data_IF_036799779458
#
_entry.id   IF_036799779458
#
_cell.length_a   1.000
_cell.length_b   1.000
_cell.length_c   1.000
_cell.angle_alpha   90.00
_cell.angle_beta   90.00
_cell.angle_gamma   90.00
#
_symmetry.space_group_name_H-M   'P 1'
#
loop_
_entity.id
_entity.type
_entity.pdbx_description
1 polymer ?
#
# COMPACT_ATOMS: atom_id res chain seq x y z
N UNK A 1 4.59 25.40 -37.21
CA UNK A 1 3.40 25.79 -35.68
C UNK A 1 4.11 26.51 -35.20
N UNK A 2 2.83 27.71 -34.93
CA UNK A 2 3.85 28.98 -33.79
C UNK A 2 3.66 28.17 -32.35
N UNK A 3 4.77 29.02 -32.14
CA UNK A 3 5.08 28.82 -30.32
C UNK A 3 4.10 28.51 -29.22
N UNK A 4 2.69 29.57 -29.73
CA UNK A 4 1.85 29.15 -28.97
C UNK A 4 0.86 28.06 -29.00
N UNK A 5 1.47 26.99 -30.46
CA UNK A 5 0.45 26.00 -31.04
C UNK A 5 1.59 24.98 -30.11
N UNK A 6 2.34 24.63 -29.98
CA UNK A 6 3.33 23.87 -29.43
C UNK A 6 2.97 23.75 -27.92
N UNK A 7 2.59 24.75 -27.00
CA UNK A 7 2.62 25.47 -26.18
C UNK A 7 1.35 25.08 -25.49
N UNK A 8 0.01 24.63 -26.56
CA UNK A 8 -1.15 24.58 -26.76
C UNK A 8 -1.24 22.61 -26.57
N UNK A 9 -0.55 22.19 -27.41
CA UNK A 9 0.02 20.73 -27.41
C UNK A 9 0.22 19.95 -26.26
N UNK A 10 1.58 20.57 -25.75
CA UNK A 10 2.23 20.13 -24.51
C UNK A 10 1.21 20.09 -23.27
N UNK A 11 0.18 21.15 -22.89
CA UNK A 11 -0.82 20.79 -22.37
C UNK A 11 -1.61 19.76 -22.56
N UNK A 12 -2.10 19.65 -23.57
CA UNK A 12 -2.85 18.67 -23.47
C UNK A 12 -2.52 16.61 -23.22
N UNK A 13 -1.26 16.48 -23.40
CA UNK A 13 -0.71 15.28 -23.10
C UNK A 13 -0.37 15.35 -21.52
N UNK A 14 -0.32 16.44 -20.49
CA UNK A 14 -0.27 16.54 -19.52
C UNK A 14 -1.93 15.85 -18.36
N UNK A 15 -2.83 15.43 -19.39
CA UNK A 15 -4.24 15.73 -19.00
C UNK A 15 -4.57 14.16 -18.91
N UNK A 16 -4.11 13.33 -20.24
CA UNK A 16 -4.25 11.92 -20.18
C UNK A 16 -3.72 10.71 -19.13
N UNK A 17 -3.33 11.05 -18.44
CA UNK A 17 -2.50 10.14 -17.71
C UNK A 17 -2.35 9.55 -16.26
N UNK A 18 -3.90 9.54 -15.84
CA UNK A 18 -3.92 9.93 -14.66
C UNK A 18 -4.39 7.92 -14.52
N UNK A 19 -2.86 7.24 -14.31
CA UNK A 19 -2.68 5.94 -13.42
C UNK A 19 -3.03 5.80 -11.99
N UNK A 20 -4.16 4.95 -12.11
CA UNK A 20 -4.44 4.59 -10.22
C UNK A 20 -2.97 4.26 -9.89
N UNK A 21 -2.84 4.85 -8.63
CA UNK A 21 -1.11 5.02 -8.22
C UNK A 21 -1.90 4.69 -6.28
N UNK A 22 -0.76 4.24 -5.51
CA UNK A 22 -0.88 3.44 -4.65
C UNK A 22 -0.68 5.38 -3.77
N UNK A 23 -1.90 4.76 -2.83
CA UNK A 23 -2.21 5.87 -1.87
C UNK A 23 -1.89 5.96 -0.53
N UNK A 24 -1.60 6.32 0.40
CA UNK A 24 -1.62 6.31 1.86
C UNK A 24 -2.29 6.94 2.77
N UNK A 25 -3.07 6.30 3.39
CA UNK A 25 -4.17 6.33 4.26
C UNK A 25 -3.87 5.99 5.58
N UNK A 26 -4.64 6.52 6.64
CA UNK A 26 -4.28 6.35 8.63
C UNK A 26 -5.81 6.01 9.20
N UNK A 27 -5.88 5.18 10.17
CA UNK A 27 -6.72 4.51 10.76
C UNK A 27 -6.93 4.69 12.12
N UNK A 28 -7.37 5.62 12.53
CA UNK A 28 -7.37 5.85 14.32
C UNK A 28 -8.08 4.14 14.92
N UNK A 29 -7.01 3.39 15.53
CA UNK A 29 -7.32 2.17 16.03
C UNK A 29 -7.47 2.46 18.07
N UNK A 30 -8.04 2.14 18.71
CA UNK A 30 -7.74 1.61 20.06
C UNK A 30 -6.55 2.01 20.68
N UNK A 31 -5.83 1.10 20.41
CA UNK A 31 -4.55 1.31 20.09
C UNK A 31 -3.46 2.02 19.72
N UNK A 32 -3.92 3.23 19.19
CA UNK A 32 -3.63 4.21 18.33
C UNK A 32 -3.68 4.93 17.04
N UNK A 33 -2.97 5.60 16.16
CA UNK A 33 -2.89 5.72 14.72
C UNK A 33 -2.18 4.54 14.10
N UNK A 34 -3.19 4.13 13.21
CA UNK A 34 -2.31 3.31 11.93
C UNK A 34 -2.44 3.79 10.70
N UNK A 35 -1.00 3.02 10.29
CA UNK A 35 -1.20 3.83 8.37
C UNK A 35 -1.22 2.16 7.75
N UNK A 36 -1.85 2.38 6.21
CA UNK A 36 -1.66 1.67 5.56
C UNK A 36 -1.70 2.27 3.91
N UNK A 37 -1.15 1.58 2.91
CA UNK A 37 -1.31 1.62 1.41
C UNK A 37 -2.57 1.65 0.87
N UNK A 38 -3.19 1.90 0.25
CA UNK A 38 -3.87 1.14 -0.44
C UNK A 38 -3.99 1.51 -2.05
N UNK A 39 -4.38 0.17 -2.89
CA UNK A 39 -4.24 0.81 -4.47
C UNK A 39 -6.05 0.39 -4.15
N UNK A 40 -6.69 1.50 -5.22
CA UNK A 40 -8.50 1.41 -5.72
C UNK A 40 -7.72 0.86 -7.22
N UNK A 41 -8.16 0.10 -8.10
CA UNK A 41 -8.21 -0.29 -9.33
C UNK A 41 -9.13 0.84 -10.30
N UNK A 42 -8.54 1.32 -11.44
CA UNK A 42 -9.08 2.04 -12.19
C UNK A 42 -10.60 2.08 -13.00
N UNK A 43 -10.71 0.46 -12.49
CA UNK A 43 -12.26 0.10 -13.30
C UNK A 43 -13.02 0.02 -11.57
N UNK A 44 -12.98 0.41 -10.58
CA UNK A 44 -14.08 0.61 -9.99
C UNK A 44 -15.05 0.74 -9.72
N UNK A 45 -16.06 0.65 -9.44
CA UNK A 45 -17.77 0.63 -9.91
C UNK A 45 -18.46 0.44 -8.69
N UNK A 46 -18.86 1.68 -7.99
CA UNK A 46 -20.00 1.01 -5.98
C UNK A 46 -20.76 0.24 -6.64
N UNK A 47 -21.31 0.61 -8.39
CA UNK A 47 -22.86 -0.66 -8.26
C UNK A 47 -22.34 -2.18 -8.95
N UNK A 48 -21.07 -2.19 -8.72
CA UNK A 48 -20.39 -3.69 -8.88
C UNK A 48 -19.30 -3.30 -7.63
N UNK A 49 -19.25 -3.68 -6.61
CA UNK A 49 -18.31 -3.43 -5.51
C UNK A 49 -16.93 -4.46 -5.92
N UNK A 50 -15.90 -4.10 -5.66
CA UNK A 50 -14.80 -4.95 -5.58
C UNK A 50 -14.61 -5.77 -4.61
N UNK A 51 -13.98 -6.93 -4.78
CA UNK A 51 -13.53 -7.69 -3.51
C UNK A 51 -12.02 -6.85 -2.90
N UNK A 52 -12.02 -7.16 -1.44
CA UNK A 52 -10.93 -6.39 -0.72
C UNK A 52 -9.79 -7.47 -0.26
N UNK A 53 -8.57 -7.48 -1.05
CA UNK A 53 -7.35 -8.05 -0.42
C UNK A 53 -6.50 -7.23 0.32
N UNK A 54 -5.51 -7.96 1.92
CA UNK A 54 -5.53 -7.16 2.96
C UNK A 54 -3.70 -8.02 2.40
N UNK A 55 -3.07 -7.33 2.29
CA UNK A 55 -1.12 -8.26 1.82
C UNK A 55 -0.55 -7.60 3.31
N UNK A 56 0.13 -8.78 4.03
CA UNK A 56 0.85 -8.32 4.98
C UNK A 56 2.27 -8.40 5.02
N UNK A 57 3.43 -7.45 4.74
CA UNK A 57 4.62 -7.71 4.47
C UNK A 57 5.39 -8.45 5.69
N UNK A 58 6.73 -8.81 5.50
CA UNK A 58 7.48 -9.72 6.57
C UNK A 58 8.05 -9.19 7.40
N UNK A 59 8.39 -9.90 8.86
CA UNK A 59 9.40 -9.54 9.46
C UNK A 59 10.34 -7.91 9.13
N UNK A 60 10.81 -7.11 9.75
CA UNK A 60 11.17 -5.98 9.59
C UNK A 60 10.95 -5.16 7.99
N UNK A 61 10.43 -5.63 7.20
CA UNK A 61 9.63 -4.81 5.63
C UNK A 61 8.99 -3.69 6.27
N UNK A 62 8.21 -2.84 5.23
CA UNK A 62 7.49 -1.65 4.95
C UNK A 62 6.35 -2.19 4.37
N UNK A 63 4.91 -1.15 4.24
CA UNK A 63 3.99 -1.49 3.45
C UNK A 63 4.60 -0.97 2.27
N UNK A 64 5.46 0.01 1.97
CA UNK A 64 5.82 0.87 0.99
C UNK A 64 6.73 0.27 -0.08
N UNK A 65 7.61 -0.90 0.85
CA UNK A 65 8.46 -1.55 0.32
C UNK A 65 7.75 -3.38 -0.47
N UNK A 66 6.76 -3.62 0.05
CA UNK A 66 5.98 -4.95 0.24
C UNK A 66 5.00 -4.62 -0.85
N UNK A 67 4.06 -3.14 -0.91
CA UNK A 67 3.33 -3.12 -1.98
C UNK A 67 3.28 -3.34 -3.77
N UNK A 68 5.04 -3.06 -3.47
CA UNK A 68 5.23 -3.20 -5.25
C UNK A 68 5.80 -4.81 -5.29
N UNK A 69 5.25 -5.69 -4.61
CA UNK A 69 5.27 -7.12 -5.29
C UNK A 69 4.74 -7.69 -6.05
N UNK A 70 3.54 -7.12 -6.98
CA UNK A 70 2.64 -7.16 -8.35
C UNK A 70 1.16 -6.88 -7.88
N UNK A 71 1.04 -6.63 -6.66
CA UNK A 71 -0.75 -6.97 -6.31
C UNK A 71 -1.44 -5.40 -7.01
N UNK A 72 -0.58 -4.48 -7.76
CA UNK A 72 -1.24 -3.30 -8.50
C UNK A 72 -1.91 -3.94 -9.45
N UNK A 73 -0.98 -4.78 -10.36
CA UNK A 73 -1.31 -5.32 -11.63
C UNK A 73 -2.95 -6.35 -11.17
N UNK A 74 -2.44 -7.22 -10.13
CA UNK A 74 -3.65 -7.93 -9.83
C UNK A 74 -5.32 -7.35 -9.73
N UNK A 75 -4.91 -6.25 -8.86
CA UNK A 75 -6.15 -5.23 -8.63
C UNK A 75 -6.84 -4.84 -9.45
N UNK A 76 -6.11 -3.94 -11.04
CA UNK A 76 -6.38 -4.10 -12.36
C UNK A 76 -7.17 -5.16 -13.17
N UNK A 77 -6.40 -6.30 -12.83
CA UNK A 77 -7.14 -7.26 -13.45
C UNK A 77 -8.26 -7.90 -13.18
N UNK A 78 -8.20 -7.39 -11.75
CA UNK A 78 -9.27 -8.57 -10.76
C UNK A 78 -10.52 -7.69 -10.44
N UNK A 79 -10.58 -7.03 -10.26
CA UNK A 79 -11.26 -5.82 -9.72
C UNK A 79 -11.42 -5.87 -8.23
N UNK A 80 -10.01 -5.96 -7.82
CA UNK A 80 -10.06 -6.00 -6.50
C UNK A 80 -9.52 -4.69 -5.59
N UNK A 81 -9.73 -4.14 -4.63
CA UNK A 81 -9.07 -3.17 -3.79
C UNK A 81 -8.05 -3.75 -3.01
N UNK A 82 -6.65 -3.82 -2.80
CA UNK A 82 -5.50 -4.05 -2.54
C UNK A 82 -5.13 -3.03 -1.20
N UNK A 83 -5.23 -3.33 0.03
CA UNK A 83 -4.64 -2.71 1.18
C UNK A 83 -3.71 -3.65 2.09
N UNK A 84 -2.32 -2.67 1.94
CA UNK A 84 -0.91 -3.29 2.80
C UNK A 84 -0.75 -2.18 3.90
N UNK A 85 -1.02 -2.85 4.62
CA UNK A 85 -1.25 -1.69 6.25
C UNK A 85 0.73 -1.74 6.45
N UNK A 86 0.77 -0.94 6.93
CA UNK A 86 2.30 -1.10 7.95
C UNK A 86 2.07 -1.81 9.71
N UNK A 87 2.60 -2.67 9.63
CA UNK A 87 3.29 -3.40 11.05
C UNK A 87 4.09 -1.93 12.29
N UNK A 88 3.54 -2.07 13.36
CA UNK A 88 4.29 -1.44 14.13
C UNK A 88 5.52 -1.78 14.51
N UNK A 89 6.50 -0.45 14.96
CA UNK A 89 7.60 -1.01 15.09
C UNK A 89 7.81 -1.92 17.41
N UNK A 90 8.06 -3.16 16.82
CA UNK A 90 8.69 -3.74 18.19
C UNK A 90 10.27 -3.62 18.45
N UNK A 91 9.77 -3.24 19.88
CA UNK A 91 11.62 -2.97 20.49
C UNK A 91 12.92 -4.01 20.38
N UNK A 92 11.84 -5.16 19.90
CA UNK A 92 13.24 -6.49 20.42
C UNK A 92 13.15 -6.99 18.55
N UNK A 93 12.44 -6.65 17.55
CA UNK A 93 12.54 -7.57 16.56
C UNK A 93 11.85 -6.41 15.16
N UNK A 94 12.18 -5.09 15.76
CA UNK A 94 11.64 -4.09 14.45
C UNK A 94 10.25 -4.15 14.17
N UNK A 95 9.88 -3.71 12.84
CA UNK A 95 8.40 -3.55 12.09
C UNK A 95 8.03 -4.62 12.15
N UNK A 96 7.14 -5.31 13.18
CA UNK A 96 6.60 -6.63 13.17
C UNK A 96 4.80 -6.94 13.79
N UNK A 97 4.42 -7.84 13.04
CA UNK A 97 3.05 -8.45 13.23
C UNK A 97 2.66 -8.71 15.06
N UNK A 98 1.91 -9.08 15.53
CA UNK A 98 1.76 -9.99 16.96
C UNK A 98 1.08 -11.03 16.74
N UNK A 99 2.04 -11.45 15.82
CA UNK A 99 2.11 -12.90 15.79
C UNK A 99 2.67 -14.04 16.28
N UNK A 100 3.73 -13.29 16.91
CA UNK A 100 4.40 -14.10 18.14
C UNK A 100 6.15 -14.40 17.74
N UNK A 101 6.32 -14.29 16.04
CA UNK A 101 7.64 -14.75 15.62
C UNK A 101 8.44 -13.40 16.18
N UNK A 102 9.93 -13.95 16.21
CA UNK A 102 10.64 -13.08 16.80
C UNK A 102 10.55 -13.80 18.74
N UNK A 103 9.88 -14.34 19.30
CA UNK A 103 9.76 -14.57 20.67
C UNK A 103 10.99 -15.71 21.00
N UNK A 104 10.54 -16.79 19.84
CA UNK A 104 11.49 -18.10 20.36
C UNK A 104 12.76 -18.10 19.67
N UNK A 105 13.25 -16.94 19.80
CA UNK A 105 15.19 -16.31 19.75
C UNK A 105 15.60 -15.75 21.11
N UNK A 106 14.18 -15.54 21.87
CA UNK A 106 14.61 -15.03 23.42
C UNK A 106 14.93 -16.04 23.96
N UNK A 107 15.97 -16.51 24.28
CA UNK A 107 16.58 -17.45 25.88
C UNK A 107 17.04 -16.28 26.46
N UNK A 108 16.20 -15.35 27.26
CA UNK A 108 16.87 -14.49 28.40
C UNK A 108 18.16 -15.71 29.18
N UNK A 109 19.46 -15.12 28.66
CA UNK A 109 20.53 -15.82 29.53
C UNK A 109 20.45 -15.28 30.86
N UNK A 110 20.84 -16.65 31.79
CA UNK A 110 20.64 -17.30 33.14
C UNK A 110 21.17 -16.12 33.64
N UNK A 111 20.65 -15.41 34.51
CA UNK A 111 20.87 -14.27 35.44
C UNK A 111 21.69 -15.45 36.72
#
# INVERSE_FOLDING_TARGET
MTKKSILFLFLLITGIFYSQQWQTATLQHSSGLREYSIYVPSNYNSQNPASLVITLHGLGDTMNNFRNIGFAALAETNNIIVICPQALNDPLSGTAWNSGAGYSFYTPMPT
#
